data_IF_686138996842
#
_entry.id   IF_686138996842
#
_cell.length_a   1.000
_cell.length_b   1.000
_cell.length_c   1.000
_cell.angle_alpha   90.00
_cell.angle_beta   90.00
_cell.angle_gamma   90.00
#
_symmetry.space_group_name_H-M   'P 1'
#
loop_
_entity.id
_entity.type
_entity.pdbx_description
1 polymer ?
#
# COMPACT_ATOMS: atom_id res chain seq x y z
N UNK A 1 -11.76 -3.24 10.39
CA UNK A 1 -12.81 -3.10 11.34
C UNK A 1 -13.73 -2.26 10.16
N UNK A 2 -15.02 -2.51 10.98
CA UNK A 2 -16.49 -2.09 10.16
C UNK A 2 -16.88 -0.79 10.65
N UNK A 3 -17.04 0.75 10.26
CA UNK A 3 -17.65 1.34 11.57
C UNK A 3 -19.00 1.22 11.21
N UNK A 4 -20.15 0.84 11.40
CA UNK A 4 -21.60 0.95 11.48
C UNK A 4 -22.02 2.28 12.18
N UNK A 5 -22.90 2.94 11.49
CA UNK A 5 -23.85 3.72 11.98
C UNK A 5 -25.31 3.19 12.23
N UNK A 6 -25.82 3.67 13.40
CA UNK A 6 -26.98 2.84 13.44
C UNK A 6 -27.78 4.68 13.77
N UNK A 7 -29.10 4.39 13.23
CA UNK A 7 -30.32 5.40 13.37
C UNK A 7 -31.30 4.72 14.40
N UNK A 8 -31.99 5.14 15.16
CA UNK A 8 -32.83 4.29 16.27
C UNK A 8 -33.71 5.33 16.96
N UNK A 9 -34.91 5.38 16.17
CA UNK A 9 -36.26 6.08 16.40
C UNK A 9 -36.76 5.37 17.45
N UNK A 10 -37.46 6.05 18.44
CA UNK A 10 -38.37 5.63 19.33
C UNK A 10 -39.17 6.98 19.65
N UNK A 11 -40.57 6.00 19.48
CA UNK A 11 -41.64 7.49 19.20
C UNK A 11 -42.73 6.47 20.02
N UNK A 12 -42.95 7.80 20.83
CA UNK A 12 -44.36 8.03 21.52
C UNK A 12 -45.70 8.80 21.65
N UNK A 13 -47.08 8.27 21.58
CA UNK A 13 -48.08 9.17 21.08
C UNK A 13 -49.13 8.88 21.98
N UNK A 14 -49.14 8.08 23.07
CA UNK A 14 -49.44 8.34 24.75
C UNK A 14 -48.69 8.19 25.93
N UNK A 15 -48.93 8.61 27.04
CA UNK A 15 -48.65 8.41 28.17
C UNK A 15 -48.31 6.94 28.84
N UNK A 16 -49.83 6.32 28.46
CA UNK A 16 -50.46 4.67 28.60
C UNK A 16 -50.91 4.22 27.17
N UNK A 17 -50.94 3.21 27.34
CA UNK A 17 -51.30 2.14 26.32
C UNK A 17 -50.59 2.27 25.00
N UNK A 18 -49.51 2.14 25.00
CA UNK A 18 -49.02 2.28 23.04
C UNK A 18 -49.31 1.64 22.43
N UNK A 19 -50.02 0.98 21.37
CA UNK A 19 -49.80 0.17 20.38
C UNK A 19 -48.33 0.54 19.53
N UNK A 20 -47.49 -0.38 19.79
CA UNK A 20 -46.36 -0.55 18.65
C UNK A 20 -46.42 -1.06 17.72
N UNK A 21 -46.31 -0.10 16.45
CA UNK A 21 -46.31 0.09 15.12
C UNK A 21 -47.53 0.89 14.47
N UNK A 22 -47.97 1.84 15.72
CA UNK A 22 -48.99 2.95 15.38
C UNK A 22 -48.86 3.50 14.54
N UNK A 23 -50.22 3.91 13.60
CA UNK A 23 -49.51 4.44 11.61
C UNK A 23 -49.60 6.19 12.30
N UNK A 24 -49.64 6.60 13.16
CA UNK A 24 -49.35 7.99 13.64
C UNK A 24 -47.56 8.38 14.24
N UNK A 25 -46.88 6.94 14.82
CA UNK A 25 -45.52 6.62 14.82
C UNK A 25 -44.66 6.54 13.43
N UNK A 26 -44.13 7.35 12.75
CA UNK A 26 -43.33 7.37 11.47
C UNK A 26 -42.54 8.46 11.42
N UNK A 27 -40.87 8.19 10.76
CA UNK A 27 -40.07 9.29 10.67
C UNK A 27 -39.99 9.26 9.85
N UNK A 28 -39.19 10.06 9.36
CA UNK A 28 -38.91 10.38 7.29
C UNK A 28 -36.88 10.73 7.68
N UNK A 29 -36.30 10.27 7.14
CA UNK A 29 -35.04 10.14 7.07
C UNK A 29 -34.72 10.51 5.21
N UNK A 30 -34.32 11.87 5.14
CA UNK A 30 -34.19 12.60 4.13
C UNK A 30 -33.27 12.16 3.07
N UNK A 31 -32.99 12.02 2.02
CA UNK A 31 -32.01 12.00 0.93
C UNK A 31 -30.88 12.56 1.03
N UNK A 32 -31.37 14.25 1.59
CA UNK A 32 -30.64 15.01 1.83
C UNK A 32 -29.68 15.33 2.96
N UNK A 33 -30.07 14.03 4.17
CA UNK A 33 -29.39 13.82 5.04
C UNK A 33 -27.75 13.66 5.03
N UNK A 34 -26.84 14.39 5.84
CA UNK A 34 -25.74 14.42 5.98
C UNK A 34 -25.06 13.97 7.20
N UNK A 35 -23.79 13.40 7.24
CA UNK A 35 -23.05 12.82 8.53
C UNK A 35 -21.85 13.60 8.24
N UNK A 36 -21.62 14.57 9.37
CA UNK A 36 -20.07 15.17 9.54
C UNK A 36 -19.29 14.70 10.15
N UNK A 37 -18.17 14.36 10.24
CA UNK A 37 -17.42 13.82 11.06
C UNK A 37 -16.12 14.41 10.95
N UNK A 38 -15.86 14.95 12.59
CA UNK A 38 -14.34 15.31 12.37
C UNK A 38 -13.51 14.35 12.72
N UNK A 39 -12.53 14.22 12.25
CA UNK A 39 -11.59 12.70 12.78
C UNK A 39 -10.67 14.00 12.64
N UNK A 40 -9.62 12.80 13.75
CA UNK A 40 -8.29 13.42 13.68
C UNK A 40 -7.51 12.40 13.47
N UNK A 41 -6.58 12.35 12.66
CA UNK A 41 -5.17 11.47 12.09
C UNK A 41 -4.76 10.80 13.32
N UNK A 42 -5.01 9.48 13.47
CA UNK A 42 -3.91 8.68 14.59
C UNK A 42 -2.47 8.39 13.94
N UNK A 43 -1.36 9.04 14.13
CA UNK A 43 -0.05 8.66 13.51
C UNK A 43 0.30 7.42 13.86
N UNK A 44 0.76 6.27 12.87
CA UNK A 44 1.03 4.86 13.09
C UNK A 44 2.83 4.97 13.15
N UNK A 45 2.62 4.31 14.04
CA UNK A 45 4.06 3.86 14.28
C UNK A 45 5.34 3.65 13.40
N UNK A 46 6.40 4.02 13.11
CA UNK A 46 7.20 3.57 12.19
C UNK A 46 7.79 2.08 12.53
N UNK A 47 7.04 1.40 11.41
CA UNK A 47 7.37 -0.35 11.84
C UNK A 47 7.41 -0.78 10.13
N UNK A 48 7.86 -1.60 9.65
CA UNK A 48 7.59 -2.34 8.53
C UNK A 48 6.81 -3.34 8.50
N UNK A 49 6.16 -3.88 9.66
CA UNK A 49 5.51 -4.78 9.82
C UNK A 49 4.05 -3.82 9.79
N UNK A 50 4.27 -3.08 9.40
CA UNK A 50 2.74 -2.20 8.87
C UNK A 50 2.36 -1.91 7.10
N UNK A 51 3.07 -2.38 6.76
CA UNK A 51 3.35 -2.28 5.09
C UNK A 51 2.20 -2.95 4.45
N UNK A 52 1.58 -2.75 3.74
CA UNK A 52 2.16 -1.46 2.83
C UNK A 52 1.28 -0.53 3.48
N UNK A 53 1.01 -0.25 4.54
CA UNK A 53 0.50 1.10 5.40
C UNK A 53 1.09 1.65 5.69
N UNK A 54 1.16 3.11 5.85
CA UNK A 54 0.75 4.23 5.08
C UNK A 54 0.16 4.67 3.56
N UNK A 55 1.13 3.72 2.97
CA UNK A 55 1.54 4.04 1.58
C UNK A 55 0.22 3.37 0.46
N UNK A 56 -0.17 2.45 1.35
CA UNK A 56 -1.55 2.34 0.52
C UNK A 56 -2.69 1.60 1.35
N UNK A 57 -3.67 1.64 1.47
CA UNK A 57 -4.72 1.50 1.97
C UNK A 57 -5.92 0.97 1.56
N UNK A 58 -6.02 -0.88 1.48
CA UNK A 58 -6.59 -1.54 0.63
C UNK A 58 -8.25 -1.10 0.83
N UNK A 59 -8.79 -0.46 1.54
CA UNK A 59 -10.16 0.09 2.18
C UNK A 59 -10.28 1.13 1.47
N UNK A 60 -9.19 1.95 1.10
CA UNK A 60 -9.70 3.33 0.54
C UNK A 60 -9.90 2.85 -1.35
N UNK A 61 -11.06 3.49 -1.72
CA UNK A 61 -11.50 3.38 -3.15
C UNK A 61 -10.74 4.07 -4.43
N UNK A 62 -9.97 5.10 -3.69
CA UNK A 62 -9.58 6.37 -4.35
C UNK A 62 -8.13 5.74 -5.31
N UNK A 63 -7.88 6.48 -6.50
CA UNK A 63 -7.00 6.07 -7.01
C UNK A 63 -5.28 6.14 -6.52
N UNK A 64 -4.52 5.38 -6.39
CA UNK A 64 -3.46 5.16 -5.81
C UNK A 64 -2.77 6.74 -6.21
N UNK A 65 -1.78 7.44 -5.45
CA UNK A 65 -0.90 8.19 -5.52
C UNK A 65 -0.26 8.50 -4.92
N UNK A 66 1.17 7.87 -5.37
CA UNK A 66 2.23 7.57 -4.46
C UNK A 66 3.68 8.07 -5.42
N UNK A 67 3.69 9.06 -4.74
CA UNK A 67 5.46 9.42 -5.07
C UNK A 67 6.34 8.76 -4.82
N UNK A 68 7.41 9.28 -5.94
CA UNK A 68 8.62 8.27 -6.12
C UNK A 68 9.97 9.18 -5.95
N UNK A 69 10.91 9.39 -5.07
CA UNK A 69 11.84 10.85 -4.71
C UNK A 69 13.19 10.03 -4.68
N UNK A 70 14.29 10.25 -5.91
CA UNK A 70 15.47 10.54 -6.35
C UNK A 70 16.29 11.19 -5.64
N UNK A 71 17.96 11.09 -5.36
CA UNK A 71 18.62 11.99 -5.91
C UNK A 71 18.61 12.60 -6.89
N UNK A 72 19.66 13.40 -7.65
CA UNK A 72 20.43 13.54 -9.10
C UNK A 72 20.20 12.30 -10.03
N UNK A 73 18.90 12.77 -10.67
CA UNK A 73 18.94 11.88 -12.25
C UNK A 73 19.30 10.22 -11.94
N UNK A 74 18.67 9.79 -11.31
CA UNK A 74 18.44 8.14 -11.24
C UNK A 74 18.81 7.35 -12.86
N UNK A 75 19.66 6.71 -11.89
CA UNK A 75 20.43 5.13 -13.13
C UNK A 75 19.16 4.49 -13.27
N UNK A 76 19.82 3.19 -14.66
CA UNK A 76 18.85 2.48 -15.10
C UNK A 76 18.26 1.95 -14.26
N UNK A 77 19.42 1.24 -13.34
CA UNK A 77 19.05 0.19 -12.29
C UNK A 77 17.86 0.84 -11.06
N UNK A 78 18.03 2.28 -10.72
CA UNK A 78 17.42 2.89 -9.39
C UNK A 78 15.46 2.48 -9.99
N UNK A 79 15.74 3.51 -11.49
CA UNK A 79 14.66 3.07 -12.02
C UNK A 79 13.82 1.80 -12.57
N UNK A 80 14.43 0.47 -12.23
CA UNK A 80 14.15 -0.84 -12.64
C UNK A 80 13.74 -0.89 -11.00
N UNK A 81 14.78 -0.43 -9.99
CA UNK A 81 13.85 -1.27 -8.37
C UNK A 81 12.64 -0.17 -8.54
N UNK A 82 12.47 1.31 -8.77
CA UNK A 82 11.43 1.71 -8.65
C UNK A 82 10.05 0.77 -9.38
N UNK A 83 10.20 0.58 -10.50
CA UNK A 83 8.93 -0.07 -11.22
C UNK A 83 9.24 -1.43 -10.32
N UNK A 84 10.04 -2.30 -10.04
CA UNK A 84 9.22 -3.21 -8.82
C UNK A 84 8.37 -3.17 -8.23
N UNK A 85 8.68 -1.71 -7.04
CA UNK A 85 8.03 -1.20 -5.98
C UNK A 85 6.46 -0.90 -6.92
N UNK A 86 6.13 -0.11 -7.86
CA UNK A 86 5.48 0.52 -8.67
C UNK A 86 4.07 -1.01 -9.29
N UNK A 87 5.01 -1.96 -9.83
CA UNK A 87 4.60 -3.06 -9.78
C UNK A 87 3.83 -3.94 -8.70
N UNK A 88 4.40 -3.93 -7.66
CA UNK A 88 4.03 -3.84 -6.44
C UNK A 88 2.83 -3.77 -6.15
N UNK A 89 2.94 -2.08 -5.54
CA UNK A 89 1.89 -1.38 -5.40
C UNK A 89 0.80 -1.39 -6.42
N UNK A 90 0.68 -1.25 -7.57
CA UNK A 90 -0.32 -1.40 -8.66
C UNK A 90 -0.94 -2.39 -8.74
N UNK A 91 -0.71 -3.79 -8.21
CA UNK A 91 -1.05 -5.16 -7.77
C UNK A 91 -2.08 -4.74 -7.02
N UNK A 92 -1.40 -4.18 -6.04
CA UNK A 92 -2.94 -4.12 -4.54
C UNK A 92 -3.66 -3.26 -4.93
N UNK A 93 -3.28 -2.02 -5.64
CA UNK A 93 -4.08 -1.24 -5.83
C UNK A 93 -5.55 -1.63 -6.77
N UNK A 94 -5.25 -2.84 -7.85
CA UNK A 94 -5.94 -3.66 -8.85
C UNK A 94 -6.49 -2.62 -10.02
N UNK A 95 -8.46 -2.49 -9.87
CA UNK A 95 -8.91 -1.78 -10.57
C UNK A 95 -8.65 0.34 -10.52
N UNK A 96 -8.49 0.12 -9.04
CA UNK A 96 -8.64 1.64 -8.71
C UNK A 96 -7.75 2.27 -9.57
N UNK A 97 -6.58 2.21 -10.62
CA UNK A 97 -5.67 3.25 -10.94
C UNK A 97 -4.50 3.50 -10.24
N UNK A 98 -3.55 3.70 -10.60
CA UNK A 98 -2.15 4.55 -10.11
C UNK A 98 -1.95 5.33 -11.06
N UNK A 99 -1.15 5.86 -9.96
CA UNK A 99 0.14 7.01 -10.43
C UNK A 99 1.12 6.87 -9.30
N UNK A 100 2.53 6.87 -9.90
CA UNK A 100 3.82 7.28 -9.45
C UNK A 100 4.52 8.05 -9.70
N UNK A 101 4.25 9.81 -9.33
CA UNK A 101 4.79 10.92 -9.94
C UNK A 101 6.97 10.92 -9.68
N UNK A 102 7.92 10.94 -10.22
CA UNK A 102 8.67 11.29 -9.64
C UNK A 102 9.07 12.62 -9.73
N UNK A 103 10.22 12.60 -8.44
CA UNK A 103 11.06 14.04 -7.86
C UNK A 103 12.04 13.81 -8.12
N UNK A 104 12.82 14.38 -8.35
CA UNK A 104 14.37 14.85 -8.33
C UNK A 104 14.99 16.05 -6.89
N UNK A 105 15.62 14.95 -6.01
CA UNK A 105 15.72 16.48 -5.05
C UNK A 105 14.36 17.30 -4.31
N UNK A 106 13.49 16.70 -4.46
CA UNK A 106 12.33 17.58 -3.54
C UNK A 106 11.72 16.48 -3.13
N UNK A 107 11.06 16.83 -1.73
CA UNK A 107 10.31 15.69 -0.86
C UNK A 107 8.42 16.39 -1.25
N UNK A 108 7.58 15.77 -1.40
CA UNK A 108 6.40 16.03 -1.51
C UNK A 108 5.51 15.67 -0.63
N UNK A 109 4.92 16.82 0.09
CA UNK A 109 4.25 17.06 1.14
C UNK A 109 3.14 15.91 1.51
N UNK A 110 3.97 14.90 1.34
CA UNK A 110 2.95 13.22 1.66
C UNK A 110 3.69 12.17 1.78
N UNK A 111 3.21 11.39 1.72
CA UNK A 111 3.58 9.79 1.96
C UNK A 111 4.41 9.75 1.00
N UNK A 112 6.01 9.06 0.76
CA UNK A 112 6.42 8.95 -0.32
C UNK A 112 7.61 7.66 -0.37
N UNK A 113 7.69 7.14 -1.25
CA UNK A 113 8.85 6.41 -1.36
C UNK A 113 10.24 6.97 -1.95
N UNK A 114 11.36 6.77 -1.35
CA UNK A 114 12.68 7.19 -1.49
C UNK A 114 13.53 5.87 -2.22
N UNK A 115 14.08 5.88 -2.63
CA UNK A 115 15.01 5.01 -3.18
C UNK A 115 16.80 5.94 -3.73
N UNK A 116 17.66 5.23 -2.78
CA UNK A 116 18.59 5.91 -2.81
C UNK A 116 20.17 5.14 -2.46
N UNK A 117 20.85 5.29 -3.78
CA UNK A 117 22.14 4.57 -3.41
C UNK A 117 22.91 5.58 -2.51
N UNK A 118 24.24 5.23 -2.27
CA UNK A 118 25.35 6.22 -1.27
C UNK A 118 25.57 7.27 -2.31
N UNK A 119 25.68 6.96 -3.44
CA UNK A 119 26.24 7.62 -3.96
C UNK A 119 25.57 8.70 -5.07
N UNK A 120 24.26 8.16 -4.92
CA UNK A 120 23.14 8.95 -5.37
C UNK A 120 22.30 9.28 -4.45
N UNK A 121 22.53 9.58 -3.10
CA UNK A 121 21.51 10.62 -2.41
C UNK A 121 20.51 11.48 -2.40
N UNK A 122 18.93 12.37 -2.06
CA UNK A 122 18.03 13.30 -1.75
C UNK A 122 19.15 13.93 -0.86
N UNK A 123 19.15 14.89 -1.03
CA UNK A 123 20.25 16.26 -0.10
C UNK A 123 19.34 16.36 1.13
N UNK A 124 17.95 15.63 1.40
CA UNK A 124 17.35 15.58 3.12
C UNK A 124 17.84 14.13 3.23
N UNK A 125 18.32 13.67 3.00
CA UNK A 125 18.83 11.83 3.49
C UNK A 125 21.06 12.16 3.79
N UNK A 126 21.51 13.41 3.11
CA UNK A 126 22.81 13.25 2.97
C UNK A 126 23.63 12.62 4.58
N UNK A 127 23.02 13.45 5.32
CA UNK A 127 22.98 13.29 6.50
C UNK A 127 23.15 11.69 7.23
N UNK A 128 22.06 11.32 6.67
CA UNK A 128 21.93 9.86 7.36
C UNK A 128 23.12 9.02 7.14
N UNK A 129 24.20 7.86 7.36
CA UNK A 129 25.45 7.12 7.56
C UNK A 129 25.24 6.35 6.05
N UNK A 130 26.25 5.84 5.48
CA UNK A 130 25.97 5.12 4.14
C UNK A 130 25.71 3.86 4.78
N UNK A 131 25.20 3.38 3.71
CA UNK A 131 24.58 1.55 3.79
C UNK A 131 25.54 0.93 3.46
N UNK A 132 25.56 -0.76 3.96
CA UNK A 132 26.77 -1.35 3.52
C UNK A 132 25.73 -2.39 3.16
N UNK A 133 24.75 -2.96 3.21
CA UNK A 133 23.81 -3.69 3.18
C UNK A 133 22.66 -3.30 2.77
N UNK A 134 21.92 -4.01 1.53
CA UNK A 134 20.42 -3.74 1.04
C UNK A 134 19.84 -3.07 2.54
N UNK A 135 18.80 -2.16 2.73
CA UNK A 135 17.95 -1.48 3.60
C UNK A 135 16.43 -0.85 3.49
N UNK A 136 15.68 -1.36 4.26
CA UNK A 136 14.59 -1.10 4.22
C UNK A 136 14.56 -0.31 5.44
N UNK A 137 13.64 0.95 5.18
CA UNK A 137 13.23 2.31 6.37
C UNK A 137 12.29 2.63 6.45
N UNK A 138 11.36 3.06 7.71
CA UNK A 138 10.32 4.08 7.61
C UNK A 138 10.67 5.14 8.68
N UNK A 139 10.59 6.15 7.86
CA UNK A 139 10.99 7.35 8.70
C UNK A 139 9.89 8.38 8.61
N UNK A 140 9.46 9.26 9.86
CA UNK A 140 8.66 10.43 9.89
C UNK A 140 9.36 11.59 8.87
N UNK A 141 7.69 11.77 7.77
CA UNK A 141 8.68 12.80 7.29
C UNK A 141 8.98 14.22 7.78
N UNK A 142 9.77 15.03 7.53
CA UNK A 142 10.02 16.00 8.13
C UNK A 142 9.68 17.29 8.07
N UNK A 143 8.59 17.83 7.20
CA UNK A 143 8.22 18.57 7.43
C UNK A 143 6.56 18.47 7.08
N UNK A 144 6.16 17.42 7.25
CA UNK A 144 4.66 16.76 7.59
C UNK A 144 4.17 15.91 8.41
N UNK A 145 3.36 16.56 9.28
CA UNK A 145 3.02 15.73 10.39
C UNK A 145 2.14 14.65 9.84
N UNK A 146 2.49 13.25 10.80
CA UNK A 146 2.14 12.09 10.34
C UNK A 146 2.54 11.14 8.72
N UNK A 147 2.53 12.20 7.93
CA UNK A 147 3.33 11.42 6.59
C UNK A 147 4.33 10.83 7.10
N UNK A 148 5.03 10.10 6.22
CA UNK A 148 5.93 8.50 5.95
C UNK A 148 6.71 8.82 4.96
N UNK A 149 7.89 8.63 4.98
CA UNK A 149 9.22 8.10 3.87
C UNK A 149 9.31 6.14 4.04
N UNK A 150 9.64 5.70 2.98
CA UNK A 150 9.55 4.69 2.81
C UNK A 150 10.85 4.68 2.46
N UNK A 151 12.29 4.07 3.38
CA UNK A 151 13.42 4.52 2.43
C UNK A 151 13.86 3.16 1.88
N UNK A 152 14.35 2.51 0.85
CA UNK A 152 14.62 1.93 0.20
C UNK A 152 16.14 2.18 -0.60
N UNK A 153 16.77 1.41 0.17
CA UNK A 153 18.70 2.01 0.21
C UNK A 153 19.60 0.76 -0.27
N UNK A 154 20.61 1.07 -1.12
CA UNK A 154 21.34 -0.06 -1.29
C UNK A 154 22.71 1.12 -1.39
N UNK A 155 24.16 0.15 -1.11
CA UNK A 155 25.42 0.70 -1.79
C UNK A 155 25.37 1.04 -2.86
N UNK A 156 24.83 -0.02 -4.18
CA UNK A 156 24.72 0.04 -5.59
C UNK A 156 23.57 0.25 -5.93
N UNK A 157 23.29 0.36 -7.20
CA UNK A 157 22.00 -0.52 -8.09
C UNK A 157 21.73 -2.07 -7.41
N UNK A 158 22.33 -3.10 -7.37
CA UNK A 158 22.06 -3.93 -7.11
C UNK A 158 21.88 -4.22 -5.98
N UNK A 159 22.29 -3.81 -4.89
CA UNK A 159 21.80 -3.71 -3.35
C UNK A 159 20.24 -3.04 -3.68
N UNK A 160 20.34 -2.31 -4.12
CA UNK A 160 18.81 -1.02 -4.52
C UNK A 160 17.55 -2.15 -4.73
N UNK A 161 18.14 -2.82 -6.34
CA UNK A 161 16.77 -3.76 -6.04
C UNK A 161 16.95 -4.94 -5.69
N UNK A 162 17.70 -5.41 -5.05
CA UNK A 162 17.62 -6.14 -3.59
C UNK A 162 16.47 -5.83 -2.59
N UNK A 163 16.53 -5.03 -2.24
CA UNK A 163 15.96 -4.40 -1.22
C UNK A 163 14.38 -3.76 -1.85
N UNK A 164 14.44 -3.54 -2.98
CA UNK A 164 13.04 -3.07 -3.57
C UNK A 164 11.96 -4.71 -4.15
N UNK A 165 13.05 -5.71 -4.24
CA UNK A 165 12.68 -7.19 -4.88
C UNK A 165 12.57 -7.73 -3.40
N UNK A 166 13.06 -7.26 -2.07
CA UNK A 166 12.20 -7.82 -0.97
C UNK A 166 11.14 -7.41 -0.43
N UNK A 167 10.86 -5.82 -0.49
CA UNK A 167 9.12 -5.96 -0.40
C UNK A 167 8.08 -6.48 -1.66
N UNK A 168 8.23 -6.13 -3.18
CA UNK A 168 7.57 -6.97 -3.88
C UNK A 168 7.40 -8.39 -3.38
N UNK A 169 8.59 -8.97 -3.19
CA UNK A 169 8.07 -10.47 -3.13
C UNK A 169 7.80 -11.00 -1.79
N UNK A 170 7.56 -10.43 -0.92
CA UNK A 170 6.78 -10.32 0.68
C UNK A 170 7.78 -11.22 1.30
N UNK A 171 8.68 -12.02 0.98
CA UNK A 171 9.89 -12.99 1.44
C UNK A 171 10.28 -12.94 2.49
N UNK A 172 10.56 -11.43 2.94
CA UNK A 172 11.42 -11.01 3.47
C UNK A 172 10.24 -10.42 4.94
N UNK A 173 10.99 -11.28 6.23
CA UNK A 173 10.29 -10.62 7.54
C UNK A 173 10.90 -9.21 7.62
N UNK A 174 10.05 -8.36 7.73
CA UNK A 174 9.53 -6.67 7.35
C UNK A 174 9.01 -6.57 9.07
N UNK A 175 9.89 -6.19 9.94
CA UNK A 175 9.74 -5.63 11.12
C UNK A 175 10.45 -4.42 11.66
N UNK A 176 9.80 -3.62 12.92
CA UNK A 176 10.81 -2.63 13.14
C UNK A 176 10.95 -1.18 12.64
N UNK A 177 11.93 -0.37 12.77
CA UNK A 177 11.52 0.34 12.05
C UNK A 177 12.78 0.36 10.75
N UNK A 178 13.90 -0.26 11.24
CA UNK A 178 14.70 -0.44 9.86
C UNK A 178 15.25 -1.89 9.64
N UNK A 179 15.33 -2.52 8.69
CA UNK A 179 15.95 -3.57 8.57
C UNK A 179 16.88 -3.61 7.28
N UNK A 180 17.99 -4.50 7.34
CA UNK A 180 18.91 -4.90 6.57
C UNK A 180 18.65 -6.70 5.64
N UNK A 181 18.69 -6.38 4.43
CA UNK A 181 17.77 -7.78 3.63
C UNK A 181 19.36 -8.59 3.52
N UNK A 182 19.35 -9.15 4.14
CA UNK A 182 20.64 -10.37 3.99
C UNK A 182 20.55 -11.16 2.69
N UNK A 183 19.37 -12.19 2.48
CA UNK A 183 19.33 -13.17 1.32
C UNK A 183 17.92 -12.72 0.82
N UNK A 184 18.21 -13.03 -0.54
CA UNK A 184 16.21 -12.81 -0.62
C UNK A 184 16.48 -14.43 -1.75
N UNK A 185 15.29 -14.44 -1.71
CA UNK A 185 15.18 -16.37 -2.35
C UNK A 185 13.96 -15.75 -3.33
N UNK A 186 14.67 -16.06 -4.79
CA UNK A 186 13.76 -15.72 -5.25
C UNK A 186 12.72 -17.06 -5.93
N UNK A 187 11.09 -16.83 -6.44
CA UNK A 187 10.80 -17.84 -6.90
C UNK A 187 11.18 -18.41 -8.40
N UNK A 188 11.25 -19.84 -8.82
CA UNK A 188 11.69 -20.78 -9.80
C UNK A 188 10.51 -20.39 -10.38
N UNK A 189 10.98 -19.67 -11.58
CA UNK A 189 10.38 -19.47 -12.96
C UNK A 189 9.58 -20.82 -13.61
N UNK A 190 8.06 -20.15 -13.43
CA UNK A 190 7.19 -21.52 -13.88
C UNK A 190 7.33 -21.98 -15.36
N UNK A 191 7.51 -22.94 -15.48
CA UNK A 191 8.14 -23.65 -16.85
C UNK A 191 6.88 -23.61 -17.49
N UNK A 192 6.87 -23.22 -18.80
CA UNK A 192 6.03 -23.13 -20.34
C UNK A 192 4.72 -24.16 -20.17
N UNK A 193 5.41 -25.57 -19.64
CA UNK A 193 4.29 -26.15 -19.30
C UNK A 193 3.17 -26.33 -17.81
N UNK A 194 3.95 -25.35 -17.15
CA UNK A 194 3.14 -24.77 -15.55
C UNK A 194 2.44 -23.65 -15.96
N UNK A 195 2.06 -23.06 -16.68
CA UNK A 195 1.51 -21.93 -17.29
C UNK A 195 0.06 -22.25 -17.10
N UNK A 196 -1.05 -21.51 -16.80
CA UNK A 196 -2.30 -22.09 -16.60
C UNK A 196 -2.78 -21.65 -17.96
N UNK A 197 -2.87 -23.36 -18.96
CA UNK A 197 -3.60 -23.55 -20.06
C UNK A 197 -5.26 -22.98 -20.21
N UNK A 198 -5.57 -22.46 -20.87
CA UNK A 198 -6.58 -21.67 -21.49
C UNK A 198 -7.62 -23.25 -21.83
N UNK A 199 -8.30 -23.48 -21.32
CA UNK A 199 -9.22 -24.79 -22.18
C UNK A 199 -10.07 -24.16 -23.13
N UNK A 200 -9.29 -23.97 -24.24
CA UNK A 200 -9.86 -23.10 -25.81
C UNK A 200 -10.20 -24.43 -26.25
N UNK A 201 -9.75 -25.75 -26.15
CA UNK A 201 -9.75 -26.21 -27.40
C UNK A 201 -11.16 -26.84 -27.57
N UNK A 202 -11.35 -27.22 -28.62
CA UNK A 202 -13.34 -27.88 -29.14
C UNK A 202 -13.36 -28.99 -28.63
N UNK A 203 -12.14 -30.12 -27.85
CA UNK A 203 -12.04 -31.03 -27.71
C UNK A 203 -13.17 -31.44 -26.55
N UNK A 204 -13.60 -32.26 -26.09
CA UNK A 204 -13.96 -32.77 -24.69
C UNK A 204 -13.01 -32.80 -24.01
N UNK A 205 -12.86 -32.21 -22.64
CA UNK A 205 -11.70 -32.75 -22.00
C UNK A 205 -12.53 -33.29 -20.48
N UNK A 206 -12.09 -34.33 -20.37
CA UNK A 206 -12.16 -35.55 -19.21
C UNK A 206 -12.22 -34.73 -17.92
N UNK A 207 -12.84 -34.88 -17.13
CA UNK A 207 -13.23 -34.31 -15.31
C UNK A 207 -11.65 -34.92 -14.91
N UNK A 208 -10.84 -35.79 -15.15
CA UNK A 208 -9.42 -36.48 -14.46
C UNK A 208 -8.70 -35.22 -14.86
N UNK A 209 -8.48 -34.25 -15.93
CA UNK A 209 -7.86 -33.50 -16.56
C UNK A 209 -7.95 -32.30 -16.00
N UNK A 210 -9.10 -32.38 -15.16
CA UNK A 210 -9.38 -30.52 -14.68
C UNK A 210 -8.90 -30.59 -13.39
N UNK A 211 -8.69 -32.13 -12.57
CA UNK A 211 -9.03 -32.04 -11.57
C UNK A 211 -7.15 -31.93 -11.11
N UNK A 212 -6.52 -32.36 -12.33
CA UNK A 212 -4.63 -32.79 -11.94
C UNK A 212 -4.07 -31.84 -12.14
N UNK A 213 -4.48 -30.34 -11.67
CA UNK A 213 -3.86 -28.74 -11.60
C UNK A 213 -3.55 -28.50 -10.59
#
# INVERSE_FOLDING_TARGET
DYNRFRFQFIGHYTMECEMPNHSSLWATISNESQLELSLRQIPLRNDLALLPAPFFDPRDNRPVNLPFVYGDKPSLGTLKASGSIASWIGMLAGYRGNQFPAFENQLPRQHAVVLATNDNRPAFLQTLPAVTEPTLSIIPHPEVPGAKLLLVLGQDDAQLQMAADALALGKAVLSGQTIAVKSLEYPALAKPYDAPRWITTQRPVKLAELVSN
#
